data_IF_176413712907
#
_entry.id   IF_176413712907
#
_cell.length_a   1.000
_cell.length_b   1.000
_cell.length_c   1.000
_cell.angle_alpha   90.00
_cell.angle_beta   90.00
_cell.angle_gamma   90.00
#
_symmetry.space_group_name_H-M   'P 1'
#
loop_
_entity.id
_entity.type
_entity.pdbx_description
1 polymer ?
#
# COMPACT_ATOMS: atom_id res chain seq x y z
N UNK A 1 23.46 -38.77 -31.17
CA UNK A 1 24.12 -38.75 -29.85
C UNK A 1 24.86 -37.24 -29.81
N UNK A 2 23.95 -36.08 -29.43
CA UNK A 2 25.44 -35.09 -29.55
C UNK A 2 25.57 -34.84 -28.27
N UNK A 3 27.56 -35.05 -28.33
CA UNK A 3 28.30 -35.18 -27.35
C UNK A 3 28.70 -33.12 -27.15
N UNK A 4 28.08 -33.12 -25.99
CA UNK A 4 28.29 -31.56 -25.53
C UNK A 4 29.80 -31.33 -25.09
N UNK A 5 30.41 -30.45 -26.19
CA UNK A 5 31.75 -30.30 -26.33
C UNK A 5 31.56 -29.63 -25.06
N UNK A 6 32.28 -29.73 -23.02
CA UNK A 6 33.12 -29.25 -22.35
C UNK A 6 33.97 -27.78 -22.87
N UNK A 7 33.46 -26.75 -22.53
CA UNK A 7 34.57 -25.44 -22.99
C UNK A 7 35.55 -25.77 -22.10
N UNK A 8 36.98 -25.09 -22.45
CA UNK A 8 38.43 -25.20 -21.98
C UNK A 8 38.60 -24.08 -21.28
N UNK A 9 39.75 -24.61 -19.68
CA UNK A 9 39.31 -22.89 -19.19
C UNK A 9 39.89 -21.58 -19.80
N UNK A 10 40.86 -21.52 -20.85
CA UNK A 10 40.90 -20.65 -21.51
C UNK A 10 39.36 -19.86 -22.63
N UNK A 11 38.86 -20.74 -22.92
CA UNK A 11 36.90 -20.08 -23.52
C UNK A 11 36.27 -19.40 -22.21
N UNK A 12 36.61 -20.01 -21.37
CA UNK A 12 35.97 -19.36 -20.02
C UNK A 12 36.26 -18.34 -19.97
N UNK A 13 37.89 -17.84 -19.74
CA UNK A 13 38.16 -16.77 -19.78
C UNK A 13 38.71 -15.72 -21.11
N UNK A 14 37.89 -16.19 -21.69
CA UNK A 14 37.88 -15.39 -23.04
C UNK A 14 36.58 -14.83 -23.16
N UNK A 15 35.33 -15.54 -22.40
CA UNK A 15 33.90 -15.13 -22.19
C UNK A 15 33.75 -14.47 -21.03
N UNK A 16 34.56 -14.15 -19.71
CA UNK A 16 34.71 -13.18 -18.85
C UNK A 16 35.18 -12.28 -19.33
N UNK A 17 36.35 -11.97 -20.46
CA UNK A 17 36.74 -11.12 -20.32
C UNK A 17 36.19 -10.28 -21.21
N UNK A 18 35.35 -10.70 -22.41
CA UNK A 18 34.49 -9.94 -23.48
C UNK A 18 33.39 -10.07 -22.51
N UNK A 19 32.39 -10.47 -21.38
CA UNK A 19 31.57 -9.52 -20.75
C UNK A 19 32.07 -8.69 -20.17
N UNK A 20 33.02 -8.66 -19.28
CA UNK A 20 33.30 -8.08 -18.63
C UNK A 20 33.83 -6.11 -19.45
N UNK A 21 34.18 -6.69 -20.95
CA UNK A 21 34.88 -5.62 -21.71
C UNK A 21 32.65 -4.90 -22.04
N UNK A 22 32.33 -6.10 -22.05
CA UNK A 22 30.61 -5.17 -22.60
C UNK A 22 29.82 -4.37 -21.28
N UNK A 23 30.42 -5.32 -20.17
CA UNK A 23 30.03 -4.32 -19.01
C UNK A 23 30.57 -2.77 -18.87
N UNK A 24 31.94 -2.84 -19.13
CA UNK A 24 32.38 -1.90 -19.50
C UNK A 24 32.07 -0.59 -20.55
N UNK A 25 31.54 -1.42 -21.26
CA UNK A 25 31.32 -0.17 -22.52
C UNK A 25 29.41 0.26 -22.25
N UNK A 26 29.08 -0.74 -21.09
CA UNK A 26 27.57 0.09 -20.87
C UNK A 26 27.56 0.95 -19.40
N UNK A 27 28.82 1.48 -19.35
CA UNK A 27 29.32 2.84 -18.18
C UNK A 27 29.31 4.10 -19.03
N UNK A 28 29.34 4.07 -20.54
CA UNK A 28 29.22 5.20 -20.74
C UNK A 28 28.11 5.76 -21.81
N UNK A 29 26.71 5.00 -20.74
CA UNK A 29 25.62 5.81 -21.11
C UNK A 29 24.33 6.06 -19.93
N UNK A 30 25.28 7.40 -19.00
CA UNK A 30 24.33 8.67 -18.78
C UNK A 30 23.15 7.88 -18.31
N UNK A 31 22.93 7.90 -16.90
CA UNK A 31 22.10 8.82 -15.72
C UNK A 31 21.95 8.09 -14.70
N UNK A 32 22.46 9.29 -13.69
CA UNK A 32 22.55 8.82 -12.28
C UNK A 32 20.96 8.43 -11.68
N UNK A 33 21.11 7.18 -10.96
CA UNK A 33 20.06 7.32 -10.12
C UNK A 33 20.46 8.19 -8.39
N UNK A 34 19.40 9.00 -9.02
CA UNK A 34 18.99 10.16 -7.69
C UNK A 34 18.38 8.96 -6.40
N UNK A 35 19.41 8.69 -5.22
CA UNK A 35 19.56 8.09 -3.94
C UNK A 35 17.71 9.24 -3.40
N UNK A 36 16.40 8.95 -3.52
CA UNK A 36 15.76 9.47 -2.72
C UNK A 36 15.95 9.00 -0.97
N UNK A 37 16.94 9.75 -0.58
CA UNK A 37 17.28 10.19 0.98
C UNK A 37 15.84 11.22 1.17
N UNK A 38 14.68 10.42 1.27
CA UNK A 38 13.62 10.93 2.22
C UNK A 38 13.75 11.12 3.74
N UNK A 39 14.84 12.21 3.71
CA UNK A 39 14.91 13.27 4.90
C UNK A 39 13.88 13.49 5.54
N UNK A 40 13.04 12.86 6.77
CA UNK A 40 12.23 13.15 7.48
C UNK A 40 12.18 14.50 7.99
N UNK A 41 11.46 15.27 8.13
CA UNK A 41 11.11 16.81 8.50
C UNK A 41 11.63 17.60 7.26
N UNK A 42 10.69 18.51 7.06
CA UNK A 42 10.86 20.20 6.70
C UNK A 42 10.17 20.19 5.27
N UNK A 43 8.87 21.09 5.17
CA UNK A 43 8.61 21.58 3.82
C UNK A 43 7.48 21.73 3.36
N UNK A 44 6.82 22.90 4.20
CA UNK A 44 5.46 23.43 4.03
C UNK A 44 5.77 24.04 2.35
N UNK A 45 4.51 23.57 1.46
CA UNK A 45 4.86 24.26 0.37
C UNK A 45 3.32 23.44 -0.52
N UNK A 46 2.08 24.00 -1.13
CA UNK A 46 1.50 23.62 -1.25
C UNK A 46 1.05 22.31 -2.01
N UNK A 47 0.22 21.97 -1.18
CA UNK A 47 -1.11 20.41 -1.62
C UNK A 47 -2.01 21.33 -2.84
N UNK A 48 -2.06 20.81 -3.67
CA UNK A 48 -3.33 21.11 -4.60
C UNK A 48 -4.87 21.00 -3.75
N UNK A 49 -5.09 22.18 -4.01
CA UNK A 49 -6.51 22.22 -3.73
C UNK A 49 -7.11 20.89 -4.29
N UNK A 50 -7.51 19.85 -3.26
CA UNK A 50 -8.45 19.01 -4.19
C UNK A 50 -9.64 19.00 -3.47
N UNK A 51 -10.11 19.79 -4.70
CA UNK A 51 -11.66 20.41 -4.86
C UNK A 51 -12.23 18.61 -3.81
N UNK A 52 -13.05 18.88 -3.07
CA UNK A 52 -13.80 18.60 -2.39
C UNK A 52 -14.94 18.28 -3.43
N UNK A 53 -15.14 17.50 -4.36
CA UNK A 53 -16.44 17.54 -4.93
C UNK A 53 -17.54 17.07 -3.94
N UNK A 54 -18.15 17.92 -3.46
CA UNK A 54 -19.47 17.72 -2.84
C UNK A 54 -20.23 17.10 -3.74
N UNK A 55 -20.66 15.37 -3.83
CA UNK A 55 -21.46 14.82 -4.62
C UNK A 55 -22.35 14.30 -3.62
N UNK A 56 -23.70 14.17 -4.57
CA UNK A 56 -24.66 15.08 -4.16
C UNK A 56 -25.81 14.20 -3.15
N UNK A 57 -26.54 15.20 -2.20
CA UNK A 57 -27.54 14.85 -1.77
C UNK A 57 -27.02 14.05 -0.08
N UNK A 58 -27.03 14.44 0.98
CA UNK A 58 -27.39 14.13 2.43
C UNK A 58 -28.87 13.59 2.28
N UNK A 59 -29.18 12.63 1.61
CA UNK A 59 -30.16 11.96 1.65
C UNK A 59 -29.68 10.97 3.08
N UNK A 60 -30.84 11.53 4.02
CA UNK A 60 -30.58 10.46 5.56
C UNK A 60 -31.04 8.83 5.28
N UNK A 61 -29.46 8.60 5.35
CA UNK A 61 -30.11 7.19 5.20
C UNK A 61 -30.49 6.63 6.66
N UNK A 62 -31.87 5.55 6.19
CA UNK A 62 -32.76 5.13 7.39
C UNK A 62 -32.17 3.67 7.38
N UNK A 63 -31.90 2.96 6.35
CA UNK A 63 -31.55 1.61 6.33
C UNK A 63 -30.30 1.57 7.05
N UNK A 64 -30.15 0.55 7.54
CA UNK A 64 -28.79 0.12 8.44
C UNK A 64 -27.90 -0.53 7.56
N UNK A 65 -28.23 -1.09 6.32
CA UNK A 65 -27.03 -1.52 5.71
C UNK A 65 -26.68 -0.52 4.36
N UNK A 66 -27.74 0.35 4.44
CA UNK A 66 -27.22 1.83 3.43
C UNK A 66 -25.75 2.26 4.43
N UNK A 67 -26.16 2.84 5.42
CA UNK A 67 -25.42 3.29 6.95
C UNK A 67 -23.96 2.46 6.67
N UNK A 68 -23.67 0.80 6.56
CA UNK A 68 -22.99 0.31 7.13
C UNK A 68 -22.19 0.52 5.58
N UNK A 69 -22.54 0.48 4.36
CA UNK A 69 -21.91 0.55 3.01
C UNK A 69 -21.53 1.72 2.98
N UNK A 70 -22.19 2.69 3.56
CA UNK A 70 -21.62 4.17 3.90
C UNK A 70 -20.45 4.54 4.54
N UNK A 71 -20.30 3.55 5.53
CA UNK A 71 -19.04 3.35 7.01
C UNK A 71 -17.92 2.72 5.74
N UNK A 72 -18.68 1.69 5.40
CA UNK A 72 -17.51 1.07 4.35
C UNK A 72 -16.75 1.32 3.48
N UNK A 73 -17.71 2.64 2.58
CA UNK A 73 -16.78 3.43 1.69
C UNK A 73 -15.83 4.88 2.03
N UNK A 74 -16.20 5.18 3.38
CA UNK A 74 -15.75 6.02 3.75
C UNK A 74 -14.26 6.58 3.99
N UNK A 75 -13.45 7.43 3.00
CA UNK A 75 -12.22 7.00 3.15
C UNK A 75 -11.58 8.66 3.90
N UNK A 76 -12.27 9.05 4.77
CA UNK A 76 -11.57 10.14 5.78
C UNK A 76 -11.67 9.62 7.01
N UNK A 77 -10.95 10.02 8.13
CA UNK A 77 -10.66 9.50 9.17
C UNK A 77 -9.60 10.17 10.24
N UNK A 78 -9.42 9.79 11.41
CA UNK A 78 -8.21 10.18 12.27
C UNK A 78 -7.26 9.15 12.16
N UNK A 79 -6.05 9.45 11.88
CA UNK A 79 -4.90 8.34 12.39
C UNK A 79 -4.66 7.59 13.71
N UNK A 80 -5.25 6.72 13.83
CA UNK A 80 -4.60 6.15 15.33
C UNK A 80 -3.05 5.05 15.50
N UNK A 81 -2.85 5.09 15.96
CA UNK A 81 -1.54 3.88 16.18
C UNK A 81 -1.82 2.78 17.52
N UNK A 82 -1.58 2.00 17.72
CA UNK A 82 -2.27 0.79 18.60
C UNK A 82 -0.95 -0.16 18.31
N UNK A 83 -0.86 -0.77 19.65
CA UNK A 83 0.25 -1.84 19.70
C UNK A 83 -0.38 -2.99 19.99
N UNK A 84 0.60 -4.34 19.41
CA UNK A 84 -0.06 -5.76 19.43
C UNK A 84 1.54 -6.02 19.56
N UNK A 85 1.18 -7.29 19.82
CA UNK A 85 2.51 -8.31 20.49
C UNK A 85 2.98 -8.56 19.20
N UNK A 86 4.26 -8.93 18.51
CA UNK A 86 5.13 -8.85 17.39
C UNK A 86 4.57 -10.13 16.29
N UNK A 87 4.36 -11.05 17.19
CA UNK A 87 4.07 -12.60 16.79
C UNK A 87 2.72 -12.14 16.42
N UNK A 88 1.80 -11.55 16.52
CA UNK A 88 0.37 -11.71 15.94
C UNK A 88 0.36 -10.60 14.99
N UNK A 89 1.20 -9.65 15.02
CA UNK A 89 1.19 -8.34 13.89
C UNK A 89 2.20 -8.99 12.68
N UNK A 90 2.96 -9.72 12.62
CA UNK A 90 3.40 -10.74 11.67
C UNK A 90 2.47 -11.60 11.21
N UNK A 91 1.94 -12.27 12.16
CA UNK A 91 0.74 -13.34 11.48
C UNK A 91 -0.23 -12.34 10.56
N UNK A 92 -1.09 -10.85 11.53
CA UNK A 92 -1.46 -10.43 10.69
C UNK A 92 -1.38 -10.29 9.26
N UNK A 93 0.05 -8.77 9.26
CA UNK A 93 0.30 -9.07 8.01
C UNK A 93 0.46 -9.93 6.92
N UNK A 94 0.75 -11.39 7.31
CA UNK A 94 1.28 -12.56 6.43
C UNK A 94 -0.30 -12.70 5.83
N UNK A 95 -1.23 -12.62 6.95
CA UNK A 95 -2.69 -13.07 5.94
C UNK A 95 -3.52 -11.95 5.08
N UNK A 96 -2.85 -10.24 5.70
CA UNK A 96 -3.95 -9.36 4.60
C UNK A 96 -2.93 -9.49 3.64
N UNK A 97 -1.53 -9.69 2.95
CA UNK A 97 -0.64 -10.03 1.59
C UNK A 97 -1.77 -10.64 1.13
N UNK A 98 -2.16 -11.97 1.55
CA UNK A 98 -2.65 -12.75 0.20
C UNK A 98 -3.97 -12.47 0.23
N UNK A 99 -5.19 -11.70 0.86
CA UNK A 99 -6.25 -10.69 0.22
C UNK A 99 -6.11 -9.94 -0.23
N UNK A 100 -4.65 -9.29 -0.28
CA UNK A 100 -4.36 -7.90 -0.90
C UNK A 100 -5.63 -6.78 -0.28
N UNK A 101 -5.39 -6.49 0.98
CA UNK A 101 -5.98 -5.54 1.61
C UNK A 101 -5.26 -4.99 2.84
N UNK A 102 -5.61 -3.55 2.73
CA UNK A 102 -4.76 -2.67 3.86
C UNK A 102 -5.23 -3.34 5.60
N UNK A 103 -4.39 -3.05 6.43
CA UNK A 103 -4.78 -3.44 8.24
C UNK A 103 -5.81 -2.50 8.19
N UNK A 104 -6.06 -1.23 7.76
CA UNK A 104 -7.10 -0.17 8.42
C UNK A 104 -8.47 -0.57 7.40
N UNK A 105 -8.29 -1.79 6.70
CA UNK A 105 -9.97 -1.83 5.95
C UNK A 105 -10.37 -2.70 6.45
N UNK A 106 -9.16 -4.18 6.86
CA UNK A 106 -9.32 -4.95 7.52
C UNK A 106 -10.55 -4.78 9.36
N UNK A 107 -9.01 -3.84 9.50
CA UNK A 107 -9.97 -3.61 11.29
C UNK A 107 -11.70 -2.60 11.12
N UNK A 108 -11.77 -1.84 9.99
CA UNK A 108 -12.71 -1.03 10.02
C UNK A 108 -13.90 -2.14 9.18
N UNK A 109 -13.81 -3.24 8.55
CA UNK A 109 -14.75 -4.37 8.22
C UNK A 109 -14.98 -4.98 9.22
N UNK A 110 -14.03 -5.49 10.08
CA UNK A 110 -14.17 -6.13 11.47
C UNK A 110 -15.02 -5.16 12.67
N UNK A 111 -14.76 -4.17 12.82
CA UNK A 111 -15.71 -3.27 13.09
C UNK A 111 -16.85 -3.09 13.21
N UNK A 112 -17.13 -2.95 12.02
CA UNK A 112 -18.65 -3.21 11.75
C UNK A 112 -19.30 -4.07 11.47
N UNK A 113 -18.94 -5.12 11.17
CA UNK A 113 -18.93 -6.64 11.44
C UNK A 113 -19.12 -6.98 12.36
N UNK A 114 -18.51 -7.28 13.72
CA UNK A 114 -18.74 -8.13 14.74
C UNK A 114 -18.60 -6.69 16.05
N UNK A 115 -18.80 -5.98 15.89
CA UNK A 115 -18.11 -4.99 17.55
C UNK A 115 -19.30 -3.64 17.16
N UNK A 116 -19.37 -2.88 16.09
CA UNK A 116 -20.94 -2.17 16.60
C UNK A 116 -21.97 -2.58 16.02
N UNK A 117 -22.98 -1.73 16.83
CA UNK A 117 -24.65 -2.36 17.17
C UNK A 117 -24.81 -1.61 16.13
N UNK A 118 -26.10 -2.30 15.53
CA UNK A 118 -26.82 -1.35 14.13
C UNK A 118 -27.58 0.33 14.90
N UNK A 119 -27.97 0.31 16.01
CA UNK A 119 -27.48 0.98 17.11
C UNK A 119 -26.61 2.42 17.27
N UNK A 120 -25.62 2.18 17.18
CA UNK A 120 -24.27 2.95 17.56
C UNK A 120 -24.00 3.08 16.25
N UNK A 121 -24.04 2.28 15.37
CA UNK A 121 -23.96 3.22 13.71
C UNK A 121 -24.98 3.97 13.07
N UNK A 122 -26.11 3.92 13.94
CA UNK A 122 -27.08 4.47 13.34
C UNK A 122 -27.02 5.77 13.98
N UNK A 123 -26.88 6.01 15.07
CA UNK A 123 -26.56 7.25 16.02
C UNK A 123 -25.23 7.70 15.97
N UNK A 124 -24.24 7.27 15.42
CA UNK A 124 -23.12 8.15 15.19
C UNK A 124 -23.38 8.70 13.68
N UNK A 125 -23.58 8.26 12.81
CA UNK A 125 -24.51 9.19 11.29
C UNK A 125 -24.80 10.20 11.10
N UNK A 126 -26.18 10.32 12.74
CA UNK A 126 -27.09 10.98 12.54
C UNK A 126 -26.47 12.25 13.17
N UNK A 127 -25.28 12.27 14.38
CA UNK A 127 -24.60 12.94 15.14
C UNK A 127 -23.59 13.42 13.86
N UNK A 128 -23.44 13.04 13.14
CA UNK A 128 -22.46 14.27 12.16
C UNK A 128 -22.76 15.33 11.70
N UNK A 129 -21.43 15.94 12.17
CA UNK A 129 -21.89 17.62 11.84
C UNK A 129 -21.84 17.61 10.12
N UNK A 130 -23.09 18.36 9.59
CA UNK A 130 -23.27 18.65 7.75
C UNK A 130 -22.01 19.71 7.49
#
# INVERSE_FOLDING_TARGET
MAKGKRLTPQQIREQEEAAAAALAAAEESDTNPVVPTNDVFGGIGDTPKNEIKEDPAEKELTRFEDIRNYYEAYTGGKQSTFYLPEELLRKLKAKLSEEDMSITDKIKSLLLTYYFEDKELKDSYQKRPK
#
